data_IF_985100448393
#
_entry.id   IF_985100448393
#
_cell.length_a   1.000
_cell.length_b   1.000
_cell.length_c   1.000
_cell.angle_alpha   90.00
_cell.angle_beta   90.00
_cell.angle_gamma   90.00
#
_symmetry.space_group_name_H-M   'P 1'
#
loop_
_entity.id
_entity.type
_entity.pdbx_description
1 polymer ?
#
# COMPACT_ATOMS: atom_id res chain seq x y z
N UNK A 1 2.17 4.59 -15.42
CA UNK A 1 1.69 6.05 -14.51
C UNK A 1 2.46 6.33 -13.47
N UNK A 2 3.37 7.32 -13.44
CA UNK A 2 4.08 7.35 -12.33
C UNK A 2 2.56 7.79 -11.34
N UNK A 3 3.16 7.29 -10.27
CA UNK A 3 2.94 7.17 -8.80
C UNK A 3 2.69 8.75 -8.30
N UNK A 4 1.52 9.23 -8.00
CA UNK A 4 0.88 10.51 -7.71
C UNK A 4 1.76 11.00 -6.19
N UNK A 5 2.38 12.19 -5.84
CA UNK A 5 2.06 12.27 -4.35
C UNK A 5 1.12 12.32 -3.50
N UNK A 6 0.94 11.51 -2.45
CA UNK A 6 -0.35 11.20 -1.78
C UNK A 6 -0.98 12.39 -1.30
N UNK A 7 -0.18 13.76 -1.75
CA UNK A 7 -1.41 14.77 -1.41
C UNK A 7 -0.94 15.77 -2.33
N UNK A 8 -2.19 16.19 -3.42
CA UNK A 8 -2.28 16.70 -4.40
C UNK A 8 -2.40 18.57 -4.22
N UNK A 9 -2.10 19.03 -4.98
CA UNK A 9 -1.82 20.33 -4.68
C UNK A 9 -2.78 21.68 -3.99
N UNK A 10 -3.66 21.04 -4.47
CA UNK A 10 -5.13 21.60 -3.82
C UNK A 10 -6.47 21.04 -3.12
N UNK A 11 -6.06 20.94 -1.64
CA UNK A 11 -6.68 20.18 -0.47
C UNK A 11 -6.90 21.43 0.85
N UNK A 12 -7.68 22.14 0.49
CA UNK A 12 -7.86 23.95 1.33
C UNK A 12 -8.23 23.16 2.97
N UNK A 13 -8.78 21.93 2.95
CA UNK A 13 -9.25 21.34 4.52
C UNK A 13 -7.92 21.15 5.77
N UNK A 14 -8.59 21.56 6.47
CA UNK A 14 -7.09 21.77 7.90
C UNK A 14 -6.81 20.46 8.19
N UNK A 15 -7.55 19.52 8.06
CA UNK A 15 -7.31 18.04 8.54
C UNK A 15 -5.99 17.29 7.61
N UNK A 16 -6.14 17.51 6.26
CA UNK A 16 -5.87 17.00 5.29
C UNK A 16 -4.63 18.01 5.29
N UNK A 17 -4.01 19.03 5.13
CA UNK A 17 -3.16 20.01 5.49
C UNK A 17 -2.33 19.85 6.86
N UNK A 18 -2.96 18.75 7.37
CA UNK A 18 -2.31 18.36 9.26
C UNK A 18 -1.85 16.90 8.25
N UNK A 19 -2.01 16.44 8.20
CA UNK A 19 -1.34 15.19 7.50
C UNK A 19 -0.28 15.49 6.67
N UNK A 20 -0.99 16.25 5.84
CA UNK A 20 0.14 16.60 4.79
C UNK A 20 1.56 17.03 5.86
N UNK A 21 1.56 17.77 6.50
CA UNK A 21 2.42 18.02 7.74
C UNK A 21 3.55 16.93 7.97
N UNK A 22 2.29 16.34 8.68
CA UNK A 22 3.20 15.17 9.35
C UNK A 22 3.49 14.02 8.35
N UNK A 23 2.98 13.54 6.96
CA UNK A 23 3.79 12.96 5.83
C UNK A 23 5.07 13.64 5.93
N UNK A 24 5.27 15.01 5.94
CA UNK A 24 6.44 15.58 5.58
C UNK A 24 7.46 15.58 6.89
N UNK A 25 7.07 16.15 7.99
CA UNK A 25 7.80 15.83 9.18
C UNK A 25 7.97 14.28 9.44
N UNK A 26 7.23 13.28 8.97
CA UNK A 26 7.60 11.59 9.48
C UNK A 26 8.75 11.78 8.16
N UNK A 27 8.94 11.89 7.20
CA UNK A 27 10.14 11.72 6.07
C UNK A 27 11.39 12.30 6.69
N UNK A 28 11.14 13.80 7.25
CA UNK A 28 12.64 14.28 7.42
C UNK A 28 13.47 13.91 8.94
N UNK A 29 12.29 12.96 10.01
CA UNK A 29 12.65 13.02 11.16
C UNK A 29 13.05 11.58 11.44
N UNK A 30 11.87 10.55 10.79
CA UNK A 30 11.52 9.30 11.27
C UNK A 30 10.55 9.14 12.09
N UNK A 31 9.57 8.17 12.59
CA UNK A 31 8.93 8.08 13.58
C UNK A 31 9.35 7.90 14.94
N UNK A 32 10.58 7.88 15.40
CA UNK A 32 11.26 7.70 16.22
C UNK A 32 11.58 9.40 17.14
N UNK A 33 12.03 10.07 16.34
CA UNK A 33 11.87 11.75 16.52
C UNK A 33 11.14 12.68 15.88
N UNK A 34 9.90 11.80 15.67
CA UNK A 34 8.65 13.06 15.26
C UNK A 34 7.78 13.23 16.56
N UNK A 35 7.70 14.79 16.26
CA UNK A 35 6.95 14.89 17.65
C UNK A 35 5.54 16.07 16.90
N UNK A 36 4.26 16.20 17.83
CA UNK A 36 3.71 17.55 17.28
C UNK A 36 4.56 18.60 17.07
N UNK A 37 5.59 18.86 17.60
CA UNK A 37 6.23 20.18 17.09
C UNK A 37 6.46 20.43 16.17
N UNK A 38 7.38 19.23 15.42
CA UNK A 38 7.90 19.05 14.20
C UNK A 38 6.91 19.11 13.06
N UNK A 39 5.32 18.23 13.65
CA UNK A 39 4.48 18.39 12.60
C UNK A 39 4.10 19.75 12.49
N UNK A 40 4.25 20.56 13.42
CA UNK A 40 3.70 21.82 13.89
C UNK A 40 4.51 23.30 12.75
N UNK A 41 5.84 22.60 12.59
CA UNK A 41 6.90 23.36 11.99
C UNK A 41 6.67 23.40 10.70
N UNK A 42 6.52 22.08 10.05
CA UNK A 42 5.86 22.01 8.70
C UNK A 42 4.18 22.85 8.24
N UNK A 43 3.79 22.82 9.39
CA UNK A 43 2.22 23.01 9.29
C UNK A 43 2.10 24.60 8.75
N UNK A 44 1.44 24.85 7.83
CA UNK A 44 1.33 26.14 7.70
C UNK A 44 0.53 27.61 8.24
N UNK A 45 -0.29 26.65 8.93
CA UNK A 45 -1.18 27.25 10.10
C UNK A 45 -0.48 27.24 11.41
N UNK A 46 -1.69 27.36 12.34
CA UNK A 46 -1.03 27.66 13.65
C UNK A 46 -1.18 26.30 14.34
N UNK A 47 0.09 25.58 15.41
CA UNK A 47 -0.21 24.36 15.92
C UNK A 47 -1.49 24.14 16.99
N UNK A 48 -1.67 25.36 17.12
CA UNK A 48 -3.34 25.04 18.30
C UNK A 48 -4.59 24.13 16.96
N UNK A 49 -4.16 24.28 16.05
CA UNK A 49 -5.18 23.67 15.18
C UNK A 49 -4.99 22.21 15.21
N UNK A 50 -3.52 21.63 15.41
CA UNK A 50 -3.83 20.32 15.55
C UNK A 50 -3.87 19.90 16.61
N UNK A 51 -3.96 20.28 17.97
CA UNK A 51 -4.70 20.24 19.37
C UNK A 51 -6.11 20.14 18.83
N UNK A 52 -6.64 20.68 18.19
CA UNK A 52 -8.00 20.98 18.29
C UNK A 52 -8.85 19.63 17.50
N UNK A 53 -7.75 19.17 16.77
CA UNK A 53 -8.66 17.94 15.71
C UNK A 53 -7.67 16.46 15.97
N UNK A 54 -6.36 16.64 16.97
CA UNK A 54 -5.67 15.31 17.19
C UNK A 54 -5.02 15.94 18.56
N UNK A 55 -5.78 14.60 19.76
CA UNK A 55 -5.40 14.36 20.66
C UNK A 55 -3.58 14.24 21.09
N UNK A 56 -2.62 13.66 20.23
CA UNK A 56 -1.72 13.59 20.15
C UNK A 56 -0.93 13.23 19.01
N UNK A 57 0.47 12.94 18.83
CA UNK A 57 1.76 12.05 18.00
C UNK A 57 0.50 11.07 16.90
N UNK A 58 0.08 9.95 18.02
CA UNK A 58 -0.51 8.65 17.32
C UNK A 58 -1.80 8.73 17.02
N UNK A 59 -2.85 9.65 17.15
CA UNK A 59 -4.21 9.39 16.61
C UNK A 59 -3.62 10.33 15.65
N UNK A 60 -2.93 11.51 14.94
CA UNK A 60 -2.87 11.76 13.97
C UNK A 60 -2.05 11.05 12.77
N UNK A 61 -0.91 10.29 13.41
CA UNK A 61 -0.32 8.90 12.98
C UNK A 61 -1.07 8.05 12.24
N UNK A 62 -2.50 7.67 12.72
CA UNK A 62 -3.32 6.71 12.40
C UNK A 62 -3.82 7.53 11.14
N UNK A 63 -4.20 8.27 11.68
CA UNK A 63 -5.27 9.18 10.37
C UNK A 63 -4.66 9.64 9.18
N UNK A 64 -2.89 9.60 9.11
CA UNK A 64 -2.20 9.54 8.12
C UNK A 64 -2.11 8.00 7.57
N UNK A 65 -1.89 6.89 8.02
CA UNK A 65 -1.98 5.69 7.93
C UNK A 65 -3.39 5.06 7.31
N UNK A 66 -4.46 5.73 7.41
CA UNK A 66 -5.88 5.56 6.73
C UNK A 66 -5.95 6.48 5.78
N UNK A 67 -5.55 7.53 5.87
CA UNK A 67 -5.43 8.26 4.47
C UNK A 67 -4.02 7.73 3.33
N UNK A 68 -2.99 7.17 4.04
CA UNK A 68 -2.33 6.85 2.94
C UNK A 68 -2.76 5.71 1.72
N UNK A 69 -3.47 4.73 3.51
CA UNK A 69 -3.85 3.40 2.67
C UNK A 69 -4.78 3.34 1.55
N UNK A 70 -6.14 4.31 1.74
CA UNK A 70 -7.36 4.72 0.63
C UNK A 70 -6.51 5.58 -0.30
N UNK A 71 -5.31 6.46 -0.37
CA UNK A 71 -4.41 6.98 -1.26
C UNK A 71 -4.02 5.71 -2.28
N UNK A 72 -3.32 5.49 -1.88
CA UNK A 72 -2.34 4.05 -2.71
C UNK A 72 -4.08 3.02 -3.16
N UNK A 73 -4.72 2.51 -2.73
CA UNK A 73 -5.46 1.83 -3.43
C UNK A 73 -6.79 2.65 -4.47
N UNK A 74 -6.45 4.12 -4.35
CA UNK A 74 -7.19 5.01 -5.22
C UNK A 74 -6.15 5.43 -6.69
N UNK A 75 -4.70 5.10 -6.78
CA UNK A 75 -3.76 4.61 -7.57
C UNK A 75 -3.83 3.16 -8.30
N UNK A 76 -4.66 2.74 -7.90
CA UNK A 76 -4.38 1.21 -8.79
C UNK A 76 -5.13 1.53 -10.01
N UNK A 77 -4.81 1.11 -11.43
CA UNK A 77 -4.90 1.50 -12.41
C UNK A 77 -6.45 0.61 -12.77
N UNK A 78 -7.24 1.47 -13.77
CA UNK A 78 -8.55 0.60 -14.15
C UNK A 78 -7.74 -0.31 -14.98
N UNK A 79 -8.47 -1.72 -14.79
CA UNK A 79 -8.04 -2.81 -15.95
C UNK A 79 -8.33 -1.97 -17.07
N UNK A 80 -7.90 -3.19 -17.93
CA UNK A 80 -8.14 -2.34 -19.68
C UNK A 80 -9.88 -3.58 -20.10
N UNK A 81 -9.83 -4.60 -19.42
CA UNK A 81 -11.10 -5.09 -19.65
C UNK A 81 -11.65 -5.68 -18.02
N UNK A 82 -13.03 -5.72 -18.29
CA UNK A 82 -13.41 -6.18 -16.74
C UNK A 82 -13.04 -7.86 -16.88
N UNK A 83 -12.65 -8.55 -17.36
CA UNK A 83 -12.19 -10.19 -16.86
C UNK A 83 -11.30 -9.86 -15.67
N UNK A 84 -11.35 -11.16 -15.28
CA UNK A 84 -10.41 -11.61 -14.12
C UNK A 84 -8.70 -11.48 -14.00
N UNK A 85 -8.45 -12.25 -15.01
CA UNK A 85 -6.94 -11.81 -15.65
C UNK A 85 -6.51 -10.50 -15.47
N UNK A 86 -7.08 -10.01 -16.43
CA UNK A 86 -7.03 -8.69 -16.89
C UNK A 86 -6.73 -7.54 -15.54
N UNK A 87 -7.65 -8.10 -14.90
CA UNK A 87 -8.17 -6.94 -13.20
C UNK A 87 -6.78 -7.43 -12.16
N UNK A 88 -6.38 -9.20 -12.32
CA UNK A 88 -5.27 -9.53 -11.72
C UNK A 88 -3.99 -8.95 -12.08
N UNK A 89 -3.96 -9.22 -13.23
CA UNK A 89 -2.39 -8.73 -14.02
C UNK A 89 -2.07 -6.94 -13.92
N UNK A 90 -3.01 -6.12 -14.00
CA UNK A 90 -3.01 -4.83 -13.58
C UNK A 90 -2.76 -4.73 -12.12
N UNK A 91 -3.29 -5.11 -11.26
CA UNK A 91 -2.66 -5.07 -9.71
C UNK A 91 -1.96 -5.77 -9.84
N UNK A 92 -1.22 -6.67 -9.71
CA UNK A 92 -0.03 -7.18 -9.55
C UNK A 92 1.09 -6.34 -10.19
N UNK A 93 1.12 -6.26 -11.55
CA UNK A 93 1.95 -4.95 -12.26
C UNK A 93 2.10 -3.75 -11.44
N UNK A 94 0.61 -3.39 -10.85
CA UNK A 94 0.86 -1.65 -10.47
C UNK A 94 1.79 -1.86 -8.84
N UNK A 95 1.92 -3.35 -8.15
CA UNK A 95 2.60 -3.17 -6.55
C UNK A 95 3.75 -3.54 -7.21
N UNK A 96 4.25 -4.39 -8.31
CA UNK A 96 5.39 -4.94 -8.03
C UNK A 96 6.26 -4.06 -9.52
N UNK A 97 5.44 -3.22 -10.20
CA UNK A 97 6.43 -2.18 -11.00
C UNK A 97 7.38 -1.91 -10.47
N UNK A 98 8.73 -1.63 -10.99
CA UNK A 98 9.82 -0.55 -11.08
C UNK A 98 8.98 1.05 -10.63
N UNK A 99 9.17 1.82 -9.68
CA UNK A 99 8.32 2.71 -9.72
C UNK A 99 9.89 3.58 -9.42
N UNK A 100 10.57 4.72 -10.05
CA UNK A 100 11.56 5.16 -9.71
C UNK A 100 11.30 6.61 -8.40
N UNK A 101 10.13 6.90 -8.71
CA UNK A 101 9.49 8.45 -8.33
C UNK A 101 9.63 8.05 -6.87
N UNK A 102 10.25 9.46 -6.63
CA UNK A 102 10.45 9.84 -5.07
C UNK A 102 9.17 9.93 -4.36
N UNK A 103 7.84 10.12 -5.00
CA UNK A 103 7.16 9.62 -4.09
C UNK A 103 6.65 8.34 -3.58
N UNK A 104 6.93 7.30 -4.30
CA UNK A 104 6.67 5.95 -4.21
C UNK A 104 7.49 5.55 -3.61
N UNK A 105 8.49 6.08 -3.49
CA UNK A 105 9.93 5.76 -2.47
C UNK A 105 9.69 6.02 -0.79
N UNK A 106 9.61 7.09 -0.92
CA UNK A 106 8.93 8.13 0.56
C UNK A 106 7.57 7.14 0.81
N UNK A 107 6.67 7.08 0.22
CA UNK A 107 5.13 6.62 0.76
C UNK A 107 5.66 4.63 1.31
N UNK A 108 6.36 4.36 0.16
CA UNK A 108 7.11 2.76 0.58
C UNK A 108 7.46 2.78 2.26
N UNK A 109 8.52 3.92 1.93
CA UNK A 109 9.29 4.22 3.97
C UNK A 109 8.61 4.48 4.64
N UNK A 110 8.00 5.30 5.14
CA UNK A 110 6.64 5.77 5.79
C UNK A 110 5.50 4.51 6.27
N UNK A 111 5.30 3.90 4.89
CA UNK A 111 4.53 2.56 5.00
C UNK A 111 5.30 1.38 5.91
N UNK A 112 6.44 1.19 5.72
CA UNK A 112 6.91 0.51 6.45
C UNK A 112 7.40 0.67 7.96
N UNK A 113 8.12 1.95 8.09
CA UNK A 113 8.30 2.87 9.45
C UNK A 113 6.83 2.53 10.57
N UNK A 114 5.88 2.68 9.62
CA UNK A 114 4.32 2.68 10.52
C UNK A 114 4.15 0.88 10.92
N UNK A 115 4.61 0.54 9.61
CA UNK A 115 4.44 -1.13 9.97
C UNK A 115 5.29 -1.78 10.98
N UNK A 116 6.29 -0.93 11.20
CA UNK A 116 7.06 -1.63 11.80
C UNK A 116 6.80 -1.21 13.20
N UNK A 117 5.88 -0.57 13.74
CA UNK A 117 5.32 0.16 15.20
C UNK A 117 4.22 -0.98 15.35
N UNK A 118 3.22 -1.61 14.39
CA UNK A 118 2.44 -2.81 15.07
C UNK A 118 3.01 -3.50 16.02
N UNK A 119 4.25 -4.09 15.95
CA UNK A 119 4.43 -4.89 17.61
C UNK A 119 4.04 -4.42 19.11
N UNK A 120 4.27 -2.73 18.84
CA UNK A 120 4.30 -2.07 20.06
C UNK A 120 3.19 -1.38 19.95
N UNK A 121 2.30 -0.79 19.30
CA UNK A 121 1.38 -0.67 19.15
C UNK A 121 -0.26 -1.15 18.49
N UNK A 122 -1.13 -1.79 19.54
CA UNK A 122 -2.23 -2.20 19.30
C UNK A 122 -3.12 -1.85 18.33
N UNK A 123 -2.93 -0.10 17.99
CA UNK A 123 -4.05 0.62 17.09
C UNK A 123 -3.23 0.04 15.58
N UNK A 124 -1.87 0.59 15.66
CA UNK A 124 -1.40 0.22 14.58
C UNK A 124 -1.18 -1.52 13.82
N UNK A 125 -1.37 -2.06 14.66
CA UNK A 125 -1.59 -3.64 14.55
C UNK A 125 -2.95 -4.11 14.07
N UNK A 126 -3.82 -3.01 14.38
CA UNK A 126 -5.25 -3.28 14.51
C UNK A 126 -5.53 -2.88 12.76
N UNK A 127 -5.01 -1.33 12.84
CA UNK A 127 -5.70 -0.82 11.39
C UNK A 127 -4.58 -2.00 10.34
N UNK A 128 -3.40 -2.53 10.18
CA UNK A 128 -3.00 -3.42 9.48
C UNK A 128 -3.44 -5.00 9.15
N UNK A 129 -3.75 -5.13 10.39
CA UNK A 129 -4.22 -6.56 9.98
C UNK A 129 -5.93 -6.29 9.56
N UNK A 130 -6.80 -5.30 9.61
CA UNK A 130 -7.59 -4.91 8.93
C UNK A 130 -7.85 -5.00 7.10
N UNK A 131 -6.55 -3.67 6.96
CA UNK A 131 -6.57 -3.87 5.96
C UNK A 131 -5.74 -4.61 4.94
N UNK A 132 -4.79 -5.80 5.55
CA UNK A 132 -4.32 -7.23 5.11
C UNK A 132 -5.77 -8.14 4.88
N UNK A 133 -6.39 -8.06 5.21
CA UNK A 133 -7.58 -9.25 5.18
C UNK A 133 -8.71 -8.59 4.38
N UNK A 134 -8.43 -7.25 4.48
CA UNK A 134 -9.39 -6.80 3.14
C UNK A 134 -9.09 -7.08 1.92
N UNK A 135 -7.80 -6.79 1.43
CA UNK A 135 -6.83 -6.92 0.23
C UNK A 135 -6.79 -8.50 0.02
N UNK A 136 -6.81 -8.92 1.12
CA UNK A 136 -6.43 -10.90 0.46
C UNK A 136 -8.24 -11.42 0.31
N UNK A 137 -9.10 -10.40 1.19
CA UNK A 137 -10.37 -10.85 0.56
C UNK A 137 -10.58 -10.51 -0.69
N UNK A 138 -10.36 -9.50 -1.25
CA UNK A 138 -10.79 -8.33 -2.44
C UNK A 138 -10.11 -9.61 -3.72
N UNK A 139 -8.46 -9.67 -3.30
CA UNK A 139 -7.98 -10.56 -3.85
C UNK A 139 -8.65 -12.13 -4.18
N UNK A 140 -9.14 -12.87 -3.26
CA UNK A 140 -10.33 -14.23 -3.59
C UNK A 140 -11.22 -14.29 -4.36
N UNK A 141 -12.18 -13.00 -3.92
CA UNK A 141 -13.50 -12.80 -4.53
C UNK A 141 -12.83 -12.61 -6.34
N UNK A 142 -11.70 -11.75 -6.24
CA UNK A 142 -11.51 -11.65 -7.89
C UNK A 142 -10.92 -12.90 -8.74
N UNK A 143 -10.10 -14.25 -7.44
CA UNK A 143 -9.57 -15.07 -7.89
C UNK A 143 -10.54 -16.57 -8.37
N UNK A 144 -11.71 -16.09 -7.28
CA UNK A 144 -13.10 -16.81 -7.57
C UNK A 144 -13.93 -16.69 -8.79
N UNK A 145 -13.67 -15.42 -9.23
CA UNK A 145 -14.46 -14.94 -10.06
C UNK A 145 -13.56 -15.25 -12.15
N UNK A 146 -12.53 -15.37 -11.31
CA UNK A 146 -12.08 -16.12 -12.69
C UNK A 146 -11.89 -17.67 -12.55
N UNK A 147 -12.14 -18.23 -11.43
CA UNK A 147 -12.47 -19.64 -11.70
C UNK A 147 -13.99 -19.35 -12.42
N UNK A 148 -15.34 -18.77 -11.60
CA UNK A 148 -17.11 -19.24 -12.62
C UNK A 148 -16.79 -18.56 -13.55
N UNK A 149 -15.65 -17.51 -14.10
CA UNK A 149 -15.63 -17.02 -16.03
C UNK A 149 -15.23 -18.07 -16.91
N UNK A 150 -14.30 -19.55 -15.73
CA UNK A 150 -13.63 -20.54 -16.12
C UNK A 150 -12.33 -19.68 -17.14
N UNK A 151 -11.71 -19.03 -17.10
CA UNK A 151 -10.49 -18.24 -17.05
C UNK A 151 -9.26 -19.02 -15.89
N UNK A 152 -9.72 -19.24 -15.24
CA UNK A 152 -9.03 -20.08 -13.83
C UNK A 152 -9.45 -21.47 -13.82
N UNK A 153 -8.56 -22.37 -13.01
CA UNK A 153 -8.43 -23.64 -12.96
C UNK A 153 -9.32 -23.66 -11.58
N UNK A 154 -10.08 -24.46 -11.19
CA UNK A 154 -10.61 -24.79 -9.67
C UNK A 154 -9.61 -25.12 -8.99
N UNK A 155 -9.28 -23.74 -8.09
CA UNK A 155 -8.37 -23.53 -7.37
C UNK A 155 -8.68 -22.85 -5.25
N UNK A 156 -8.25 -22.87 -4.39
CA UNK A 156 -8.73 -22.52 -3.19
C UNK A 156 -7.94 -20.91 -3.34
N UNK A 157 -8.92 -20.22 -3.54
CA UNK A 157 -8.71 -19.02 -3.60
C UNK A 157 -8.15 -18.28 -2.85
N UNK A 158 -8.28 -18.49 -1.43
CA UNK A 158 -8.48 -17.71 -0.13
C UNK A 158 -6.78 -18.33 0.51
N UNK A 159 -5.97 -19.37 -0.01
CA UNK A 159 -4.85 -19.80 -0.13
C UNK A 159 -3.84 -19.23 -1.34
N UNK A 160 -4.64 -18.93 -2.33
CA UNK A 160 -3.65 -17.87 -3.59
C UNK A 160 -3.95 -16.91 -2.76
N UNK A 161 -4.77 -16.56 -2.51
CA UNK A 161 -4.75 -14.76 -2.40
C UNK A 161 -3.76 -14.61 -1.50
N UNK A 162 -3.62 -15.55 0.13
CA UNK A 162 -2.77 -15.21 1.25
C UNK A 162 -1.63 -15.24 0.93
N UNK A 163 -1.04 -15.96 -0.61
CA UNK A 163 0.06 -16.56 -0.59
C UNK A 163 0.88 -15.12 -2.25
N UNK A 164 -0.33 -14.64 -2.54
CA UNK A 164 0.25 -13.21 -3.41
C UNK A 164 -0.24 -12.04 -2.27
N UNK A 165 -0.72 -12.32 -1.68
CA UNK A 165 -0.33 -10.54 -0.60
C UNK A 165 1.01 -10.96 0.13
N UNK A 166 1.12 -12.12 0.82
CA UNK A 166 2.46 -12.49 1.36
C UNK A 166 3.89 -12.17 0.33
N UNK A 167 3.70 -12.73 -0.74
CA UNK A 167 4.63 -11.84 -2.05
C UNK A 167 4.94 -10.66 -2.25
N UNK A 168 3.95 -9.87 -1.97
CA UNK A 168 3.82 -8.04 -2.25
C UNK A 168 3.92 -7.98 -1.02
N UNK A 169 3.60 -7.82 -0.11
CA UNK A 169 3.93 -7.47 0.86
C UNK A 169 5.42 -7.52 1.72
N UNK A 170 6.04 -8.58 1.29
CA UNK A 170 7.40 -8.89 1.30
C UNK A 170 8.62 -8.16 -0.06
N UNK A 171 7.95 -8.22 -0.86
CA UNK A 171 8.58 -7.58 -1.73
C UNK A 171 8.37 -5.72 -1.28
N UNK A 172 7.42 -5.20 -1.08
CA UNK A 172 7.03 -3.72 -0.79
C UNK A 172 8.15 -3.36 0.57
N UNK A 173 8.02 -3.96 1.41
CA UNK A 173 8.92 -4.15 2.48
C UNK A 173 10.01 -4.12 2.60
N UNK A 174 11.05 -5.21 1.65
CA UNK A 174 12.48 -5.24 0.96
C UNK A 174 12.82 -4.18 0.59
N UNK A 175 11.80 -3.75 -0.86
CA UNK A 175 12.10 -2.30 -1.14
C UNK A 175 12.52 -1.09 -0.61
N UNK A 176 11.73 -1.23 0.63
CA UNK A 176 11.97 0.17 2.25
C UNK A 176 12.88 0.38 2.64
N UNK A 177 13.83 -1.41 2.81
CA UNK A 177 14.29 -1.39 3.67
C UNK A 177 16.05 -2.04 3.34
N UNK A 178 15.91 -2.12 2.25
CA UNK A 178 17.69 -2.30 1.49
C UNK A 178 18.13 -1.98 0.55
N UNK A 179 19.19 -1.50 0.15
CA UNK A 179 20.17 -0.51 -0.53
C UNK A 179 19.58 -0.81 -2.14
N UNK A 180 18.36 -1.19 -2.91
CA UNK A 180 17.94 -1.72 -3.81
C UNK A 180 18.77 -2.98 -4.62
N UNK A 181 19.31 -3.68 -3.74
CA UNK A 181 19.54 -4.82 -4.07
C UNK A 181 18.25 -6.13 -4.66
N UNK A 182 16.68 -5.67 -4.23
CA UNK A 182 15.73 -6.54 -4.57
C UNK A 182 15.98 -6.24 -5.70
N UNK A 183 15.81 -7.57 -7.13
CA UNK A 183 15.54 -8.07 -7.99
C UNK A 183 14.14 -7.88 -7.96
N UNK A 184 13.21 -6.82 -8.59
CA UNK A 184 12.04 -7.11 -8.51
C UNK A 184 11.23 -7.01 -9.72
N UNK A 185 12.46 -7.54 -10.92
CA UNK A 185 11.96 -7.97 -11.87
C UNK A 185 11.84 -9.56 -11.97
N UNK A 186 13.08 -10.26 -11.49
CA UNK A 186 13.11 -11.44 -11.81
C UNK A 186 12.03 -11.86 -10.24
N UNK A 187 11.42 -11.12 -9.19
CA UNK A 187 10.04 -11.51 -8.52
C UNK A 187 8.63 -11.31 -9.44
N UNK A 188 8.71 -10.22 -10.13
CA UNK A 188 7.78 -10.33 -11.01
C UNK A 188 7.48 -11.39 -11.99
N UNK A 189 8.57 -11.78 -12.73
CA UNK A 189 8.65 -12.70 -13.56
C UNK A 189 8.37 -14.32 -12.88
N UNK A 190 8.79 -14.58 -11.65
CA UNK A 190 8.42 -15.79 -11.17
C UNK A 190 6.96 -15.92 -10.65
N UNK A 191 6.32 -14.84 -10.09
CA UNK A 191 4.80 -14.76 -10.27
C UNK A 191 3.83 -14.46 -10.96
N UNK A 192 4.51 -14.19 -12.24
CA UNK A 192 3.78 -14.07 -13.79
C UNK A 192 3.25 -15.78 -13.98
N UNK A 193 4.86 -16.75 -13.69
CA UNK A 193 5.36 -18.02 -13.90
C UNK A 193 4.18 -19.12 -12.80
N UNK A 194 4.05 -17.94 -12.32
CA UNK A 194 2.99 -18.60 -11.07
C UNK A 194 1.73 -18.65 -11.08
N UNK A 195 1.35 -16.82 -11.44
CA UNK A 195 -0.18 -17.65 -12.05
C UNK A 195 -0.51 -17.67 -13.38
N UNK A 196 0.19 -18.18 -14.62
CA UNK A 196 0.13 -18.94 -15.68
C UNK A 196 0.22 -20.69 -15.47
N UNK A 197 1.22 -20.84 -14.27
CA UNK A 197 0.99 -22.27 -14.31
C UNK A 197 -0.15 -22.87 -13.39
N UNK A 198 -0.63 -21.89 -12.34
CA UNK A 198 -0.65 -22.03 -11.52
C UNK A 198 -2.90 -22.11 -11.23
N UNK A 199 -2.55 -20.75 -12.03
CA UNK A 199 -4.04 -20.43 -11.91
C UNK A 199 -5.09 -20.86 -13.83
N UNK A 200 -4.10 -20.23 -14.39
CA UNK A 200 -4.40 -20.13 -15.52
C UNK A 200 -4.55 -21.70 -16.27
N UNK A 201 -5.84 -22.02 -17.17
CA UNK A 201 -5.28 -23.86 -18.22
C UNK A 201 -4.68 -23.43 -18.89
N UNK A 202 -3.28 -24.25 -18.55
CA UNK A 202 -2.83 -24.75 -19.54
C UNK A 202 -3.46 -25.13 -20.81
N UNK A 203 -3.67 -24.88 -22.35
CA UNK A 203 -4.28 -25.25 -23.19
C UNK A 203 -3.51 -26.35 -23.49
N UNK A 204 -3.52 -27.91 -23.18
CA UNK A 204 -2.41 -28.81 -23.46
C UNK A 204 -2.72 -29.05 -24.82
N UNK A 205 -1.62 -28.25 -25.87
CA UNK A 205 -1.52 -28.99 -26.79
C UNK A 205 -1.17 -30.17 -27.35
#
# INVERSE_FOLDING_TARGET
MPFDAPFGTHTDETRTAILRATYAALIEHGYEDLTVQRIGDEFPKSKSLIYQHYDGKDEVLVALLEYLLNHFESQIPEPATDDADDCLQTLLSFVLAPDPSEARASLTKVMAELRGQAPHNETFRSYFSANDRRFRRDLATLIERGVDEGVYRPVDAESVASFLLTVLAGETMRRATTDGTVDSEAVCAELNTYVETRLLDGTDD
#
